data_IF_617232246675
#
_entry.id   IF_617232246675
#
_cell.length_a   1.000
_cell.length_b   1.000
_cell.length_c   1.000
_cell.angle_alpha   90.00
_cell.angle_beta   90.00
_cell.angle_gamma   90.00
#
_symmetry.space_group_name_H-M   'P 1'
#
loop_
_entity.id
_entity.type
_entity.pdbx_description
1 polymer ?
#
# COMPACT_ATOMS: atom_id res chain seq x y z
N UNK A 1 18.60 8.70 -8.70
CA UNK A 1 18.05 7.99 -10.01
C UNK A 1 17.10 8.97 -10.96
N UNK A 2 17.27 8.32 -11.89
CA UNK A 2 15.81 8.85 -13.01
C UNK A 2 14.35 8.80 -12.72
N UNK A 3 13.73 9.48 -12.49
CA UNK A 3 12.04 9.39 -12.57
C UNK A 3 11.41 8.05 -13.70
N UNK A 4 10.73 7.84 -12.97
CA UNK A 4 10.25 6.35 -14.12
C UNK A 4 9.39 7.03 -15.05
N UNK A 5 9.04 6.72 -16.29
CA UNK A 5 8.08 7.00 -17.29
C UNK A 5 6.73 6.43 -16.67
N UNK A 6 5.52 6.94 -16.72
CA UNK A 6 4.43 6.75 -16.37
C UNK A 6 3.53 6.10 -17.19
N UNK A 7 2.93 4.96 -17.48
CA UNK A 7 2.36 4.71 -18.67
C UNK A 7 0.92 3.74 -18.08
N UNK A 8 -0.37 4.59 -18.80
CA UNK A 8 -1.34 4.02 -18.52
C UNK A 8 -1.95 2.62 -19.75
N UNK A 9 -2.28 1.62 -19.56
CA UNK A 9 -2.17 0.61 -20.45
C UNK A 9 -3.97 1.35 -20.85
N UNK A 10 -4.00 1.23 -22.37
CA UNK A 10 -5.41 1.60 -23.19
C UNK A 10 -5.05 0.78 -24.32
N UNK A 11 -6.64 -0.82 -24.07
CA UNK A 11 -6.62 -1.65 -24.80
C UNK A 11 -5.48 -2.36 -24.96
N UNK A 12 -4.30 -2.16 -26.06
CA UNK A 12 -3.16 -2.94 -26.07
C UNK A 12 -1.86 -2.03 -26.11
N UNK A 13 -2.31 -0.97 -25.71
CA UNK A 13 -1.18 0.19 -25.58
C UNK A 13 -0.98 1.08 -24.80
N UNK A 14 0.31 1.24 -24.30
CA UNK A 14 1.04 2.14 -23.49
C UNK A 14 0.73 3.87 -24.13
N UNK A 15 -0.30 4.19 -23.13
CA UNK A 15 -0.14 5.56 -23.32
C UNK A 15 0.39 6.51 -21.85
N UNK A 16 1.15 7.80 -22.52
CA UNK A 16 1.38 8.39 -21.31
C UNK A 16 0.69 9.10 -20.54
N UNK A 17 0.81 8.38 -18.78
CA UNK A 17 0.29 8.77 -18.43
C UNK A 17 0.08 10.51 -17.68
N UNK A 18 1.14 11.30 -17.39
CA UNK A 18 1.81 12.96 -17.74
C UNK A 18 2.22 13.20 -19.01
N UNK A 19 2.05 14.58 -19.03
CA UNK A 19 2.77 15.46 -19.64
C UNK A 19 4.18 15.36 -19.55
N UNK A 20 5.39 14.87 -18.52
CA UNK A 20 6.56 14.73 -19.32
C UNK A 20 6.69 13.45 -19.57
N UNK A 21 6.59 12.21 -19.29
CA UNK A 21 6.28 11.25 -19.77
C UNK A 21 5.72 11.07 -21.29
N UNK A 22 4.95 12.01 -21.88
CA UNK A 22 4.78 12.43 -23.21
C UNK A 22 5.85 13.03 -24.20
N UNK A 23 6.50 14.39 -23.60
CA UNK A 23 7.68 14.95 -24.18
C UNK A 23 9.01 14.13 -24.01
N UNK A 24 8.93 13.20 -23.21
CA UNK A 24 9.98 12.22 -23.36
C UNK A 24 10.02 11.19 -24.67
N UNK A 25 8.96 10.79 -24.41
CA UNK A 25 8.59 9.49 -25.29
C UNK A 25 8.43 10.37 -26.99
N UNK A 26 8.33 11.52 -27.04
CA UNK A 26 8.46 12.07 -28.40
C UNK A 26 9.81 12.16 -29.10
N UNK A 27 10.82 12.34 -27.76
CA UNK A 27 11.83 12.15 -27.64
C UNK A 27 12.92 10.93 -29.13
N UNK A 28 11.89 9.70 -29.04
CA UNK A 28 12.55 8.79 -29.71
C UNK A 28 11.51 8.68 -31.11
N UNK A 29 12.67 8.07 -31.81
CA UNK A 29 11.80 8.39 -33.42
C UNK A 29 10.73 7.05 -33.77
N UNK A 30 9.79 7.57 -34.29
CA UNK A 30 8.56 7.10 -34.75
C UNK A 30 9.18 5.65 -35.14
N UNK A 31 8.64 4.28 -35.06
CA UNK A 31 8.39 3.09 -35.35
C UNK A 31 9.98 2.50 -34.73
N UNK A 32 10.67 3.11 -33.86
CA UNK A 32 11.98 3.02 -33.50
C UNK A 32 10.90 1.31 -32.25
N UNK A 33 12.21 0.24 -32.23
CA UNK A 33 11.75 -1.01 -30.81
C UNK A 33 12.45 -0.27 -29.77
N UNK A 34 11.59 0.18 -28.66
CA UNK A 34 11.65 -0.05 -27.30
C UNK A 34 11.81 -0.68 -26.90
N UNK A 35 12.76 -1.10 -25.96
CA UNK A 35 12.79 -2.29 -24.83
C UNK A 35 12.42 -1.09 -23.32
N UNK A 36 11.33 -2.02 -23.03
CA UNK A 36 10.99 -1.71 -21.12
C UNK A 36 11.59 -2.97 -20.81
N UNK A 37 12.50 -2.34 -19.79
CA UNK A 37 13.16 -2.99 -19.26
C UNK A 37 12.42 -3.20 -17.31
N UNK A 38 11.52 -2.80 -16.86
CA UNK A 38 10.30 -3.28 -16.49
C UNK A 38 9.06 -2.74 -16.45
N UNK A 39 7.90 -3.26 -16.52
CA UNK A 39 6.65 -2.93 -16.01
C UNK A 39 6.05 -3.16 -14.69
N UNK A 40 6.00 -2.34 -14.24
CA UNK A 40 5.22 -2.50 -12.65
C UNK A 40 4.08 -1.78 -12.80
N UNK A 41 3.02 -2.17 -12.02
CA UNK A 41 1.62 -1.11 -11.53
C UNK A 41 2.65 -0.48 -10.44
N UNK A 42 2.46 1.21 -10.45
CA UNK A 42 3.26 2.05 -9.42
C UNK A 42 2.14 1.18 -8.01
N UNK A 43 2.72 0.99 -6.88
CA UNK A 43 1.70 0.75 -5.63
C UNK A 43 1.00 1.72 -5.27
N UNK A 44 -0.29 1.55 -5.10
CA UNK A 44 -1.34 2.61 -5.45
C UNK A 44 -1.02 3.49 -4.38
N UNK A 45 -0.21 4.32 -4.25
CA UNK A 45 -0.16 5.79 -3.66
C UNK A 45 -1.59 6.06 -2.98
N UNK A 46 -2.76 6.09 -3.82
CA UNK A 46 -4.03 6.47 -3.49
C UNK A 46 -4.44 5.26 -2.28
N UNK A 47 -4.57 4.18 -2.12
CA UNK A 47 -4.97 2.96 -1.66
C UNK A 47 -4.14 2.87 -0.63
N UNK A 48 -2.83 3.24 -0.45
CA UNK A 48 -2.06 3.88 1.03
C UNK A 48 -2.40 4.59 1.62
N UNK A 49 -2.49 5.83 1.29
CA UNK A 49 -3.11 6.84 1.58
C UNK A 49 -4.33 6.86 2.30
N UNK A 50 -5.38 6.29 1.50
CA UNK A 50 -6.68 5.79 1.89
C UNK A 50 -6.71 5.17 2.89
N UNK A 51 -5.91 3.91 3.01
CA UNK A 51 -6.16 3.26 4.32
C UNK A 51 -5.65 3.88 5.73
N UNK A 52 -4.32 4.78 5.53
CA UNK A 52 -4.23 5.61 6.47
C UNK A 52 -5.38 6.62 6.88
N UNK A 53 -5.80 7.42 6.25
CA UNK A 53 -6.99 7.95 6.21
C UNK A 53 -8.05 7.49 6.99
N UNK A 54 -8.45 6.30 6.32
CA UNK A 54 -9.58 5.28 7.33
C UNK A 54 -9.34 4.98 8.93
N UNK A 55 -7.90 4.70 8.96
CA UNK A 55 -7.58 4.14 10.02
C UNK A 55 -7.24 5.71 11.18
N UNK A 56 -6.80 6.73 10.79
CA UNK A 56 -6.97 7.79 11.92
C UNK A 56 -8.46 7.99 11.70
N UNK A 57 -9.26 7.63 11.49
CA UNK A 57 -10.98 7.98 11.23
C UNK A 57 -11.26 7.50 12.51
N UNK A 58 -11.12 5.94 12.31
CA UNK A 58 -11.47 4.90 13.34
C UNK A 58 -10.94 5.13 14.60
N UNK A 59 -9.24 5.01 14.66
CA UNK A 59 -9.09 5.94 15.63
C UNK A 59 -9.14 6.83 16.55
N UNK A 60 -9.64 8.06 15.61
CA UNK A 60 -10.58 9.47 15.90
C UNK A 60 -11.65 8.91 16.62
N UNK A 61 -12.78 7.97 15.78
CA UNK A 61 -13.91 7.83 16.44
C UNK A 61 -14.11 6.60 17.41
N UNK A 62 -13.39 5.62 17.51
CA UNK A 62 -13.47 4.40 18.62
C UNK A 62 -13.01 4.95 19.42
N UNK A 63 -11.45 5.24 19.40
CA UNK A 63 -10.68 5.66 20.64
C UNK A 63 -10.00 4.72 20.82
N UNK A 64 -10.18 3.39 20.38
CA UNK A 64 -9.47 1.98 20.41
C UNK A 64 -8.08 1.98 20.44
N UNK A 65 -7.34 2.98 19.79
CA UNK A 65 -5.86 3.44 20.06
C UNK A 65 -5.13 4.88 19.55
N UNK A 66 -4.30 5.38 19.88
CA UNK A 66 -3.83 6.93 20.30
C UNK A 66 -4.04 7.13 19.08
N UNK A 67 -3.53 6.79 17.57
CA UNK A 67 -3.28 6.81 16.20
C UNK A 67 -3.29 5.96 15.35
N UNK A 68 -3.35 6.19 14.28
CA UNK A 68 -2.89 5.22 12.81
C UNK A 68 -1.86 4.45 12.82
N UNK A 69 -0.97 4.86 13.46
CA UNK A 69 0.72 4.03 13.31
C UNK A 69 0.31 2.78 14.41
N UNK A 70 -0.28 3.01 15.73
CA UNK A 70 -0.38 2.40 16.67
C UNK A 70 -1.49 1.48 16.43
N UNK A 71 -2.60 1.31 15.65
CA UNK A 71 -3.62 0.67 15.40
C UNK A 71 -2.67 -0.43 13.88
N UNK A 72 -1.82 0.55 13.09
CA UNK A 72 -1.61 -0.24 12.52
C UNK A 72 -0.38 -1.56 13.12
N UNK A 73 -0.22 -0.98 13.69
CA UNK A 73 1.19 -2.24 14.08
C UNK A 73 0.50 -2.99 14.93
N UNK A 74 -0.92 -2.81 15.72
CA UNK A 74 -1.81 -3.71 16.38
C UNK A 74 -1.85 -4.74 14.91
N UNK A 75 -3.10 -4.39 13.91
CA UNK A 75 -2.73 -4.95 13.19
C UNK A 75 -1.90 -6.24 12.31
N UNK A 76 -0.87 -5.71 12.42
CA UNK A 76 -0.02 -6.38 11.51
C UNK A 76 0.27 -7.31 12.84
N UNK A 77 0.47 -7.13 14.01
CA UNK A 77 0.93 -8.30 15.41
C UNK A 77 -0.06 -8.91 15.13
N UNK A 78 -1.97 -8.85 15.34
CA UNK A 78 -2.89 -10.13 15.60
C UNK A 78 -2.86 -10.40 14.29
N UNK A 79 -2.50 -10.12 12.90
CA UNK A 79 -2.63 -11.35 11.41
C UNK A 79 -1.14 -11.90 11.30
N UNK A 80 -0.38 -11.78 12.37
CA UNK A 80 1.07 -12.90 12.41
C UNK A 80 2.15 -11.81 11.32
N UNK A 81 1.93 -10.81 10.98
CA UNK A 81 3.10 -10.13 10.37
C UNK A 81 4.02 -9.36 11.06
N UNK A 82 4.74 -10.43 11.63
CA UNK A 82 5.89 -10.70 13.29
C UNK A 82 6.91 -11.21 12.38
N UNK A 83 8.13 -11.02 12.97
CA UNK A 83 9.33 -11.64 13.12
C UNK A 83 9.96 -11.46 14.65
N UNK A 84 10.54 -12.57 15.09
CA UNK A 84 10.86 -13.30 15.77
C UNK A 84 12.32 -12.25 16.03
N UNK A 85 12.70 -11.72 17.49
CA UNK A 85 14.09 -11.07 17.73
C UNK A 85 14.91 -12.22 18.32
N UNK A 86 16.31 -12.03 18.59
CA UNK A 86 16.61 -13.58 19.35
C UNK A 86 17.66 -12.62 20.24
N UNK A 87 17.88 -13.35 21.04
CA UNK A 87 18.82 -13.32 22.41
C UNK A 87 20.47 -13.91 21.76
N UNK A 88 21.30 -13.59 22.20
CA UNK A 88 22.84 -13.43 21.61
C UNK A 88 22.88 -15.25 21.81
N UNK A 89 21.87 -15.88 22.47
CA UNK A 89 21.71 -17.24 22.63
C UNK A 89 21.24 -18.37 21.25
N UNK A 90 20.86 -17.18 20.61
CA UNK A 90 19.64 -17.77 19.42
C UNK A 90 18.06 -18.48 19.89
N UNK A 91 17.77 -17.98 21.11
CA UNK A 91 16.51 -18.03 21.61
C UNK A 91 15.39 -16.52 21.51
N UNK A 92 14.39 -17.18 20.88
CA UNK A 92 13.25 -15.93 20.44
C UNK A 92 12.66 -15.30 21.94
N UNK A 93 13.35 -13.91 22.02
CA UNK A 93 12.42 -13.18 23.12
C UNK A 93 11.43 -12.25 23.02
N UNK A 94 11.07 -11.89 21.69
CA UNK A 94 9.75 -11.52 21.26
C UNK A 94 9.72 -11.68 20.04
N UNK A 95 8.50 -11.50 19.92
CA UNK A 95 7.87 -11.32 17.95
C UNK A 95 7.48 -9.87 18.08
N UNK A 96 8.12 -8.82 17.55
CA UNK A 96 8.05 -8.00 16.43
C UNK A 96 7.33 -7.48 15.34
N UNK A 97 6.81 -6.63 15.04
CA UNK A 97 6.13 -6.07 13.69
C UNK A 97 6.90 -6.08 12.53
N UNK A 98 6.98 -6.67 11.51
CA UNK A 98 8.38 -6.09 10.41
C UNK A 98 7.68 -5.10 9.31
N UNK A 99 7.34 -4.00 10.06
CA UNK A 99 6.91 -2.81 9.42
C UNK A 99 7.50 -2.93 8.02
N UNK A 100 9.02 -3.80 7.63
CA UNK A 100 9.50 -3.32 6.44
C UNK A 100 9.03 -4.57 5.56
N UNK A 101 8.16 -5.45 6.32
CA UNK A 101 7.21 -6.63 5.38
C UNK A 101 6.27 -5.54 5.03
N UNK A 102 5.69 -4.86 5.32
CA UNK A 102 4.49 -3.75 4.70
C UNK A 102 5.21 -2.54 3.45
N UNK A 103 6.27 -2.14 3.94
CA UNK A 103 7.06 -1.61 2.47
C UNK A 103 7.55 -2.70 1.25
N UNK A 104 7.88 -3.88 1.61
CA UNK A 104 7.97 -4.56 0.59
C UNK A 104 6.84 -5.44 -0.05
N UNK A 105 5.34 -5.53 0.30
CA UNK A 105 4.35 -6.18 0.11
C UNK A 105 4.33 -5.42 -1.51
N UNK A 106 4.10 -6.68 -2.25
CA UNK A 106 3.60 -6.40 -3.72
C UNK A 106 2.03 -6.34 -3.68
N UNK A 107 1.26 -5.42 -4.59
CA UNK A 107 0.08 -5.21 -3.96
C UNK A 107 -1.00 -6.31 -3.92
N UNK A 108 -0.91 -7.68 -4.90
CA UNK A 108 -1.67 -8.52 -4.45
C UNK A 108 -1.46 -9.09 -2.21
N UNK A 109 0.04 -8.58 -2.15
CA UNK A 109 -0.24 -9.32 -0.66
C UNK A 109 -0.70 -8.41 0.16
N UNK A 110 -0.84 -6.88 -0.07
CA UNK A 110 -1.19 -5.67 0.66
C UNK A 110 -2.82 -5.93 0.59
N UNK A 111 -3.49 -6.65 -0.46
CA UNK A 111 -4.86 -6.35 -0.60
C UNK A 111 -5.26 -7.53 0.60
N UNK A 112 -4.53 -8.65 0.06
CA UNK A 112 -4.49 -9.77 1.34
C UNK A 112 -4.49 -9.47 2.77
N UNK A 113 -3.17 -8.88 2.84
CA UNK A 113 -3.08 -8.10 4.08
C UNK A 113 -4.42 -7.29 4.97
N UNK A 114 -4.79 -6.32 3.53
CA UNK A 114 -5.85 -5.54 3.85
C UNK A 114 -7.72 -6.33 4.27
N UNK A 115 -7.72 -7.28 3.70
CA UNK A 115 -8.97 -8.21 3.85
C UNK A 115 -8.90 -8.85 5.67
N UNK A 116 -7.78 -9.13 5.74
CA UNK A 116 -6.92 -9.83 6.81
C UNK A 116 -7.69 -8.71 7.89
N UNK A 117 -6.81 -7.31 7.96
CA UNK A 117 -7.30 -6.32 8.65
C UNK A 117 -8.30 -5.92 8.89
N UNK A 118 -8.95 -5.95 7.68
CA UNK A 118 -10.93 -5.79 7.66
C UNK A 118 -11.74 -6.85 8.76
N UNK A 119 -11.25 -7.96 8.42
CA UNK A 119 -11.80 -8.93 9.24
C UNK A 119 -11.85 -8.44 10.66
N UNK A 120 -10.91 -8.63 11.12
CA UNK A 120 -9.61 -8.39 12.58
C UNK A 120 -10.27 -7.42 13.50
N UNK A 121 -10.23 -6.06 12.62
CA UNK A 121 -11.37 -5.24 13.01
C UNK A 121 -12.78 -5.26 13.16
N UNK A 122 -13.42 -6.62 12.06
CA UNK A 122 -15.03 -6.62 12.50
C UNK A 122 -15.27 -7.56 13.00
N UNK A 123 -14.57 -8.50 12.91
CA UNK A 123 -15.30 -9.98 14.44
C UNK A 123 -14.28 -9.42 15.65
N UNK A 124 -12.67 -8.91 15.68
CA UNK A 124 -12.30 -8.57 16.76
C UNK A 124 -12.62 -7.35 17.50
N UNK A 125 -12.98 -6.59 17.11
CA UNK A 125 -13.17 -4.89 17.50
C UNK A 125 -14.66 -4.11 17.61
N UNK A 126 -15.81 -5.23 16.18
CA UNK A 126 -16.91 -4.70 16.02
C UNK A 126 -17.27 -3.70 14.72
N UNK A 127 -16.16 -3.22 14.44
CA UNK A 127 -15.49 -2.02 13.78
C UNK A 127 -15.80 -2.32 12.28
N UNK A 128 -16.75 -2.02 11.72
CA UNK A 128 -16.97 -2.11 10.39
C UNK A 128 -16.11 -1.16 9.36
N UNK A 129 -15.09 -1.63 8.62
CA UNK A 129 -14.54 -0.69 7.25
C UNK A 129 -15.21 0.34 6.94
N UNK A 130 -16.45 -0.18 6.60
CA UNK A 130 -17.06 0.87 5.31
C UNK A 130 -17.64 1.87 6.11
N UNK A 131 -17.97 1.76 7.21
CA UNK A 131 -18.15 3.03 8.04
C UNK A 131 -17.17 4.08 8.16
N UNK A 132 -16.15 4.05 8.08
CA UNK A 132 -15.03 5.21 8.40
C UNK A 132 -14.16 5.26 7.25
N UNK A 133 -14.92 5.01 6.01
CA UNK A 133 -14.21 5.11 4.74
C UNK A 133 -14.35 6.56 4.15
N UNK A 134 -12.79 7.36 4.19
CA UNK A 134 -12.73 8.58 3.64
C UNK A 134 -12.92 8.78 1.98
N UNK A 135 -14.32 9.14 2.09
CA UNK A 135 -14.59 8.92 0.36
C UNK A 135 -13.61 10.18 -0.23
N UNK A 136 -12.71 9.78 -1.21
CA UNK A 136 -12.17 10.77 -2.22
C UNK A 136 -13.13 11.68 -2.77
N UNK A 137 -13.30 12.54 -2.91
CA UNK A 137 -13.77 13.56 -4.04
C UNK A 137 -12.79 13.45 -4.95
N UNK A 138 -13.32 13.07 -5.95
CA UNK A 138 -12.53 13.24 -7.12
C UNK A 138 -12.48 14.33 -7.46
N UNK A 139 -11.28 15.29 -7.36
CA UNK A 139 -10.98 16.52 -8.06
C UNK A 139 -11.68 16.22 -9.71
N UNK A 140 -11.85 16.99 -9.80
CA UNK A 140 -12.77 17.02 -11.77
C UNK A 140 -11.27 17.46 -12.44
#
# INVERSE_FOLDING_TARGET
MAEPYMWIKENNRLVPADPWTAERFDGFKEGALLKAATLTVPRSVPFNSHYWATLATICKVTEIAPDAKYLHGALLKLNNYTKPVYNKDGQVIELVVDSIAFDRMKQPEFDKYFEHAQRTLSEGFGINWDDYLVKRERAA
#
